data_IF_297036874054
#
_entry.id   IF_297036874054
#
_cell.length_a   1.000
_cell.length_b   1.000
_cell.length_c   1.000
_cell.angle_alpha   90.00
_cell.angle_beta   90.00
_cell.angle_gamma   90.00
#
_symmetry.space_group_name_H-M   'P 1'
#
loop_
_entity.id
_entity.type
_entity.pdbx_description
1 polymer ?
#
# COMPACT_ATOMS: atom_id res chain seq x y z
N UNK A 1 -16.62 19.63 -27.74
CA UNK A 1 -15.70 20.70 -27.35
C UNK A 1 -14.94 20.23 -26.52
N UNK A 2 -13.28 20.48 -26.51
CA UNK A 2 -12.53 19.22 -25.80
C UNK A 2 -12.33 19.77 -24.90
N UNK A 3 -12.31 19.86 -23.60
CA UNK A 3 -11.99 20.31 -22.20
C UNK A 3 -9.99 20.17 -22.73
N UNK A 4 -9.72 21.35 -21.41
CA UNK A 4 -8.59 21.83 -21.70
C UNK A 4 -7.93 20.35 -21.25
N UNK A 5 -6.54 19.97 -21.56
CA UNK A 5 -5.87 18.88 -21.19
C UNK A 5 -5.53 18.63 -20.02
N UNK A 6 -5.65 19.08 -18.97
CA UNK A 6 -5.52 19.51 -17.49
C UNK A 6 -6.77 19.04 -16.80
N UNK A 7 -8.19 19.38 -17.17
CA UNK A 7 -9.28 19.16 -17.12
C UNK A 7 -9.80 17.68 -17.07
N UNK A 8 -9.35 17.33 -18.60
CA UNK A 8 -9.59 15.60 -18.81
C UNK A 8 -8.75 14.85 -17.92
N UNK A 9 -7.56 14.84 -17.33
CA UNK A 9 -5.99 14.12 -16.86
C UNK A 9 -6.79 14.37 -15.22
N UNK A 10 -7.72 15.58 -15.10
CA UNK A 10 -8.26 15.66 -13.73
C UNK A 10 -9.76 14.93 -13.27
N UNK A 11 -10.07 14.59 -14.57
CA UNK A 11 -11.29 13.82 -14.02
C UNK A 11 -11.41 12.37 -14.55
N UNK A 12 -9.95 12.21 -15.04
CA UNK A 12 -9.60 10.05 -15.18
C UNK A 12 -8.99 10.08 -13.32
N UNK A 13 -8.31 11.08 -13.07
CA UNK A 13 -7.75 11.15 -11.49
C UNK A 13 -8.96 10.74 -10.85
N UNK A 14 -10.03 11.66 -10.89
CA UNK A 14 -11.10 11.55 -10.18
C UNK A 14 -11.55 9.88 -10.39
N UNK A 15 -12.22 9.61 -11.31
CA UNK A 15 -12.71 8.74 -11.72
C UNK A 15 -11.89 7.05 -11.33
N UNK A 16 -10.53 7.48 -10.71
CA UNK A 16 -9.54 6.13 -10.85
C UNK A 16 -9.59 6.13 -9.32
N UNK A 17 -9.51 7.17 -8.58
CA UNK A 17 -9.57 7.52 -7.12
C UNK A 17 -10.85 6.59 -6.48
N UNK A 18 -12.27 7.60 -7.43
CA UNK A 18 -13.42 7.02 -6.95
C UNK A 18 -13.52 5.09 -6.70
N UNK A 19 -12.54 4.46 -8.61
CA UNK A 19 -12.65 3.31 -8.10
C UNK A 19 -11.95 2.76 -6.98
N UNK A 20 -10.87 3.31 -6.73
CA UNK A 20 -9.66 2.92 -5.47
C UNK A 20 -10.62 2.95 -4.37
N UNK A 21 -11.58 3.98 -3.89
CA UNK A 21 -12.06 4.12 -2.89
C UNK A 21 -13.34 3.25 -3.17
N UNK A 22 -14.09 2.74 -3.82
CA UNK A 22 -15.12 1.63 -3.91
C UNK A 22 -14.31 0.20 -3.57
N UNK A 23 -13.10 0.04 -4.21
CA UNK A 23 -12.47 -1.44 -4.02
C UNK A 23 -11.98 -0.99 -2.28
N UNK A 24 -11.29 -0.64 -1.72
CA UNK A 24 -10.37 -0.34 -0.36
C UNK A 24 -12.21 -0.32 0.14
N UNK A 25 -12.87 0.30 0.15
CA UNK A 25 -13.99 0.65 1.42
C UNK A 25 -15.07 -0.49 0.93
N UNK A 26 -15.38 -1.10 0.23
CA UNK A 26 -16.73 -1.75 -0.40
C UNK A 26 -16.34 -3.17 -0.56
N UNK A 27 -15.16 -4.06 -0.88
CA UNK A 27 -14.89 -5.36 -1.30
C UNK A 27 -15.25 -5.66 -1.95
N UNK A 28 -16.20 -4.79 -3.49
CA UNK A 28 -16.77 -4.49 -4.49
C UNK A 28 -15.57 -5.64 -5.69
N UNK A 29 -15.98 -6.11 -5.99
CA UNK A 29 -15.37 -6.68 -7.38
C UNK A 29 -15.42 -5.49 -8.75
N UNK A 30 -13.79 -5.46 -9.12
CA UNK A 30 -13.92 -4.25 -10.12
C UNK A 30 -14.79 -4.55 -11.04
N UNK A 31 -15.18 -4.06 -11.59
CA UNK A 31 -16.71 -3.69 -12.75
C UNK A 31 -15.73 -3.81 -13.71
N UNK A 32 -15.23 -4.86 -14.55
CA UNK A 32 -14.54 -4.93 -16.05
C UNK A 32 -14.92 -4.38 -16.79
N UNK A 33 -16.03 -3.94 -17.47
CA UNK A 33 -16.50 -3.12 -18.38
C UNK A 33 -15.83 -1.79 -17.93
N UNK A 34 -16.58 -0.66 -16.76
CA UNK A 34 -16.02 0.31 -16.11
C UNK A 34 -14.26 0.46 -16.32
N UNK A 35 -13.80 -1.12 -15.99
CA UNK A 35 -12.22 -0.65 -15.93
C UNK A 35 -11.57 -0.77 -17.39
N UNK A 36 -12.32 -1.53 -18.03
CA UNK A 36 -12.07 -1.43 -19.53
C UNK A 36 -11.94 -0.10 -20.52
N UNK A 37 -12.91 0.50 -19.83
CA UNK A 37 -13.26 1.48 -20.56
C UNK A 37 -12.58 2.82 -19.85
N UNK A 38 -12.14 3.01 -18.86
CA UNK A 38 -11.46 3.75 -18.21
C UNK A 38 -9.80 3.81 -18.36
N UNK A 39 -9.38 2.56 -18.89
CA UNK A 39 -8.04 2.21 -18.92
C UNK A 39 -7.77 2.59 -20.27
N UNK A 40 -8.74 2.66 -21.67
CA UNK A 40 -8.75 2.73 -23.10
C UNK A 40 -8.54 4.18 -22.75
N UNK A 41 -9.36 4.98 -21.88
CA UNK A 41 -9.89 6.82 -21.97
C UNK A 41 -7.96 6.95 -21.20
N UNK A 42 -7.03 6.49 -20.43
CA UNK A 42 -6.05 6.34 -20.10
C UNK A 42 -5.00 6.53 -20.94
N UNK A 43 -5.63 5.02 -21.83
CA UNK A 43 -4.23 5.14 -22.83
C UNK A 43 -4.43 5.97 -24.13
N UNK A 44 -5.53 7.11 -24.32
CA UNK A 44 -5.67 7.82 -25.26
C UNK A 44 -4.92 8.78 -24.87
N UNK A 45 -4.82 9.64 -23.40
CA UNK A 45 -4.37 10.45 -22.81
C UNK A 45 -2.70 10.22 -23.27
N UNK A 46 -2.23 9.36 -23.10
CA UNK A 46 -0.69 9.22 -23.42
C UNK A 46 -0.30 9.40 -24.79
N UNK A 47 -1.39 9.72 -25.69
CA UNK A 47 -0.75 10.18 -26.95
C UNK A 47 -0.37 11.66 -27.28
N UNK A 48 -1.02 12.29 -26.01
CA UNK A 48 -0.60 13.71 -25.50
C UNK A 48 0.81 14.06 -24.96
N UNK A 49 1.84 14.33 -25.24
CA UNK A 49 3.32 14.45 -24.85
C UNK A 49 2.90 15.29 -22.89
N UNK A 50 2.40 16.25 -22.90
CA UNK A 50 1.93 16.76 -22.00
C UNK A 50 1.37 16.54 -20.73
N UNK A 51 0.69 15.26 -21.21
CA UNK A 51 -0.35 14.05 -20.32
C UNK A 51 0.22 13.23 -20.12
N UNK A 52 1.45 12.28 -21.19
CA UNK A 52 2.12 11.27 -20.87
C UNK A 52 2.55 10.70 -19.94
N UNK A 53 2.81 11.46 -18.71
CA UNK A 53 3.56 11.13 -17.40
C UNK A 53 2.25 10.82 -16.46
N UNK A 54 0.83 11.45 -16.46
CA UNK A 54 0.15 11.37 -15.61
C UNK A 54 -0.83 10.27 -16.05
N UNK A 55 -1.05 10.21 -17.25
CA UNK A 55 -1.33 8.99 -18.18
C UNK A 55 -0.45 7.51 -17.55
N UNK A 56 0.61 7.53 -17.66
CA UNK A 56 0.77 6.66 -16.88
C UNK A 56 1.01 6.03 -15.81
N UNK A 57 0.94 7.09 -14.70
CA UNK A 57 0.76 6.47 -13.40
C UNK A 57 -0.87 5.91 -12.70
N UNK A 58 -1.35 6.62 -13.66
CA UNK A 58 -2.75 6.08 -13.60
C UNK A 58 -3.07 4.76 -13.95
N UNK A 59 -2.07 4.60 -15.52
CA UNK A 59 -2.48 3.12 -16.18
C UNK A 59 -1.36 2.39 -15.00
N UNK A 60 -0.39 2.56 -14.16
CA UNK A 60 -0.09 1.75 -13.14
C UNK A 60 -1.24 1.52 -11.93
N UNK A 61 -2.02 2.70 -11.40
CA UNK A 61 -2.71 2.25 -10.81
C UNK A 61 -4.12 1.65 -11.04
N UNK A 62 -4.09 1.31 -12.29
CA UNK A 62 -5.11 0.39 -13.19
C UNK A 62 -4.73 -0.94 -13.34
N UNK A 63 -3.25 -1.38 -13.26
CA UNK A 63 -2.73 -2.54 -13.45
C UNK A 63 -2.69 -2.98 -11.45
N UNK A 64 -2.52 -2.02 -10.83
CA UNK A 64 -2.69 -2.35 -9.29
C UNK A 64 -3.72 -3.01 -8.68
N UNK A 65 -5.08 -2.19 -9.20
CA UNK A 65 -6.19 -3.07 -8.93
C UNK A 65 -6.65 -4.69 -9.23
N UNK A 66 -5.94 -4.55 -10.45
CA UNK A 66 -5.73 -6.14 -10.73
C UNK A 66 -4.80 -6.91 -9.86
N UNK A 67 -4.28 -6.50 -9.06
CA UNK A 67 -2.85 -7.04 -8.58
C UNK A 67 -1.89 -6.75 -9.60
N UNK A 68 -2.09 -6.93 -11.10
CA UNK A 68 -0.94 -6.92 -11.88
C UNK A 68 0.29 -6.26 -11.97
N UNK A 69 1.10 -7.17 -11.14
CA UNK A 69 2.46 -6.27 -11.04
C UNK A 69 3.76 -6.17 -11.87
N UNK A 70 3.50 -7.13 -13.45
CA UNK A 70 4.42 -6.65 -14.37
C UNK A 70 3.69 -5.78 -15.39
N UNK A 71 2.55 -5.25 -14.68
CA UNK A 71 1.78 -4.44 -15.75
C UNK A 71 2.10 -2.94 -14.97
N UNK A 72 2.33 -2.91 -13.75
CA UNK A 72 2.08 -1.34 -12.48
C UNK A 72 3.95 -1.42 -13.03
N UNK A 73 4.61 -2.69 -12.93
CA UNK A 73 6.13 -2.03 -12.85
C UNK A 73 6.32 -2.08 -14.58
N UNK A 74 5.98 -2.30 -15.52
CA UNK A 74 5.86 -1.81 -17.19
C UNK A 74 6.04 -0.11 -17.03
N UNK A 75 4.22 0.47 -16.54
CA UNK A 75 3.94 1.78 -16.54
C UNK A 75 5.49 2.24 -15.78
N UNK A 76 5.63 1.97 -14.71
CA UNK A 76 6.64 3.02 -13.64
C UNK A 76 7.97 2.86 -14.45
N UNK A 77 8.77 1.79 -15.19
CA UNK A 77 9.72 2.00 -15.44
C UNK A 77 9.57 3.43 -17.09
N UNK A 78 8.34 2.30 -17.96
CA UNK A 78 8.49 3.87 -18.98
C UNK A 78 8.17 4.68 -18.29
N UNK A 79 7.92 5.54 -17.12
CA UNK A 79 7.46 6.58 -16.94
C UNK A 79 9.19 7.22 -16.42
N UNK A 80 9.90 6.37 -15.50
CA UNK A 80 10.76 7.00 -14.82
C UNK A 80 11.89 6.40 -16.32
N UNK A 81 12.17 6.10 -17.35
CA UNK A 81 13.07 5.74 -18.23
C UNK A 81 12.68 7.33 -18.83
N UNK A 82 11.14 7.71 -19.16
CA UNK A 82 11.19 9.15 -19.71
C UNK A 82 11.32 10.43 -18.89
N UNK A 83 10.98 10.49 -17.97
CA UNK A 83 10.78 11.35 -17.10
C UNK A 83 11.35 11.41 -15.94
N UNK A 84 12.53 10.34 -15.24
CA UNK A 84 13.14 10.63 -14.29
C UNK A 84 11.92 9.49 -12.95
N UNK A 85 12.96 9.56 -11.83
CA UNK A 85 12.04 9.38 -10.44
C UNK A 85 11.42 10.59 -9.83
N UNK A 86 10.63 10.84 -10.27
CA UNK A 86 9.92 12.18 -9.64
C UNK A 86 9.50 12.41 -7.99
N UNK A 87 8.74 12.90 -7.61
CA UNK A 87 8.23 13.12 -6.20
C UNK A 87 7.09 12.06 -6.81
N UNK A 88 6.11 12.40 -7.83
CA UNK A 88 5.33 11.54 -7.94
C UNK A 88 5.28 10.13 -8.46
N UNK A 89 6.17 9.56 -9.12
CA UNK A 89 6.67 8.44 -9.29
C UNK A 89 6.97 7.39 -7.94
N UNK A 90 7.24 8.34 -7.18
CA UNK A 90 7.75 7.76 -6.13
C UNK A 90 6.77 7.53 -4.59
N UNK A 91 5.72 8.50 -4.85
CA UNK A 91 4.09 8.75 -4.57
C UNK A 91 3.37 7.65 -4.88
N UNK A 92 3.51 7.14 -6.10
CA UNK A 92 2.72 5.85 -6.68
C UNK A 92 2.98 4.94 -6.58
N UNK A 93 4.30 4.64 -6.67
CA UNK A 93 5.22 3.66 -6.58
C UNK A 93 4.78 2.86 -4.66
N UNK A 94 4.65 3.81 -3.39
CA UNK A 94 4.67 3.87 -2.56
C UNK A 94 3.20 3.18 -2.30
N UNK A 95 2.10 4.13 -3.01
CA UNK A 95 0.82 4.25 -2.91
C UNK A 95 0.18 2.57 -3.34
N UNK A 96 1.07 2.17 -3.93
CA UNK A 96 0.89 0.73 -4.04
C UNK A 96 1.46 -0.59 -3.45
N UNK A 97 1.97 -0.25 -2.98
CA UNK A 97 2.79 -1.33 -2.35
C UNK A 97 2.14 -2.34 -0.82
N UNK A 98 0.72 -1.74 -0.22
CA UNK A 98 0.40 -2.19 0.48
C UNK A 98 -0.71 -3.49 -0.73
N UNK A 99 -1.30 -2.72 -1.34
CA UNK A 99 -1.89 -3.44 -2.51
C UNK A 99 -1.79 -4.99 -2.75
N UNK A 100 0.15 -4.50 -3.46
CA UNK A 100 0.44 -5.97 -3.98
C UNK A 100 1.30 -6.46 -3.17
N UNK A 101 1.49 -5.99 -1.63
CA UNK A 101 2.32 -6.68 -0.74
C UNK A 101 3.44 -6.58 -0.99
N UNK A 102 3.96 -5.44 -1.69
CA UNK A 102 5.42 -5.20 -2.08
C UNK A 102 6.31 -4.40 -1.53
N UNK A 103 6.67 -4.44 0.12
CA UNK A 103 7.53 -3.44 0.54
C UNK A 103 8.62 -2.70 0.55
N UNK A 104 9.18 -3.58 -0.66
CA UNK A 104 10.53 -2.96 -1.51
C UNK A 104 10.24 -1.77 -2.64
N UNK A 105 8.93 -1.69 -2.65
CA UNK A 105 8.21 -0.42 -3.66
C UNK A 105 8.40 1.00 -2.68
N UNK A 106 8.66 0.76 -1.19
CA UNK A 106 8.80 1.76 -0.10
C UNK A 106 10.30 2.23 -0.10
N UNK A 107 11.22 1.64 -0.41
CA UNK A 107 12.17 1.05 0.13
C UNK A 107 12.95 2.06 -0.91
N UNK A 108 13.24 2.42 -2.20
CA UNK A 108 13.71 3.67 -3.07
C UNK A 108 12.97 4.83 -2.89
N UNK A 109 12.24 4.81 -2.28
CA UNK A 109 11.52 6.60 -1.95
C UNK A 109 12.47 6.65 -0.24
N UNK A 110 12.42 5.42 0.70
CA UNK A 110 13.15 6.02 1.91
C UNK A 110 14.88 6.42 1.84
N UNK A 111 15.57 5.40 0.59
CA UNK A 111 17.25 4.95 0.57
C UNK A 111 17.30 6.61 -0.38
N UNK A 112 16.41 7.16 -1.21
CA UNK A 112 16.90 8.64 -1.83
C UNK A 112 16.34 9.69 -1.07
N UNK A 113 16.36 9.45 0.29
CA UNK A 113 15.60 10.57 1.10
C UNK A 113 14.77 11.71 0.59
N UNK A 114 13.83 10.55 0.27
CA UNK A 114 12.09 11.58 0.39
C UNK A 114 11.26 10.40 1.12
N UNK A 115 10.29 11.37 1.66
CA UNK A 115 9.69 12.89 1.07
C UNK A 115 10.42 14.10 2.42
N UNK A 116 11.25 14.26 2.59
CA UNK A 116 11.67 15.54 3.78
C UNK A 116 10.79 16.95 3.36
N UNK A 117 9.86 17.19 3.89
CA UNK A 117 9.39 18.63 3.60
C UNK A 117 8.14 18.33 2.64
N UNK A 118 7.81 16.96 2.02
CA UNK A 118 6.56 16.94 1.62
C UNK A 118 5.35 16.11 2.13
N UNK A 119 4.11 16.74 2.74
CA UNK A 119 3.29 16.54 3.37
C UNK A 119 2.85 15.38 2.62
N UNK A 120 2.52 15.55 1.29
CA UNK A 120 1.64 14.23 0.26
C UNK A 120 2.71 12.87 0.73
N UNK A 121 3.98 13.25 0.40
CA UNK A 121 4.81 12.09 -0.01
C UNK A 121 5.14 11.70 1.73
N UNK A 122 4.87 12.12 3.21
CA UNK A 122 5.04 11.60 4.00
C UNK A 122 4.14 10.84 4.46
N UNK A 123 2.93 12.03 3.89
CA UNK A 123 1.68 11.05 4.26
C UNK A 123 1.72 9.51 3.60
N UNK A 124 2.21 9.59 2.30
CA UNK A 124 1.79 8.18 1.60
C UNK A 124 2.71 7.00 2.06
N UNK A 125 4.15 7.99 2.63
CA UNK A 125 4.73 6.83 3.52
C UNK A 125 4.58 5.90 4.95
N UNK A 126 3.44 7.11 5.43
CA UNK A 126 3.21 6.80 6.66
C UNK A 126 1.99 5.65 6.51
N UNK A 127 0.98 5.91 5.77
CA UNK A 127 -0.09 5.08 5.59
C UNK A 127 0.67 3.74 5.05
N UNK A 128 1.61 3.63 3.78
CA UNK A 128 1.80 2.57 3.27
C UNK A 128 3.37 1.39 3.77
N UNK A 129 3.83 2.60 4.81
CA UNK A 129 4.57 1.72 5.57
C UNK A 129 4.06 0.78 7.00
N UNK A 130 3.09 1.79 7.56
CA UNK A 130 2.46 0.71 8.02
C UNK A 130 1.43 -0.29 7.90
N UNK A 131 0.79 -0.09 7.09
CA UNK A 131 0.28 -1.50 6.13
C UNK A 131 1.09 -2.68 6.05
N UNK A 132 2.41 -2.59 5.90
CA UNK A 132 3.38 -3.09 5.29
C UNK A 132 4.30 -3.50 6.52
N UNK A 133 3.94 -2.81 7.58
CA UNK A 133 4.17 -3.57 9.21
C UNK A 133 5.86 -2.60 9.20
N UNK A 134 6.19 -1.79 8.22
CA UNK A 134 7.40 -0.85 8.48
C UNK A 134 7.24 0.37 9.51
N UNK A 135 6.81 -0.08 10.74
CA UNK A 135 6.14 0.46 11.70
C UNK A 135 7.00 1.80 12.42
N UNK A 136 8.50 1.43 12.74
CA UNK A 136 9.51 2.86 12.81
C UNK A 136 9.92 3.45 11.43
N UNK A 137 9.86 3.10 10.32
CA UNK A 137 9.23 4.06 8.99
C UNK A 137 8.04 5.14 9.38
N UNK A 138 6.82 4.33 10.01
CA UNK A 138 5.53 5.47 10.13
C UNK A 138 5.80 6.26 10.86
N UNK A 139 6.35 6.11 12.14
CA UNK A 139 6.17 6.75 13.23
C UNK A 139 7.46 8.06 13.18
N UNK A 140 8.37 7.71 11.99
CA UNK A 140 9.48 8.71 11.95
C UNK A 140 8.31 9.58 10.78
N UNK A 141 7.70 8.93 9.81
CA UNK A 141 6.33 9.90 9.02
C UNK A 141 5.92 10.73 9.85
N UNK A 142 5.09 10.12 11.10
CA UNK A 142 4.61 11.40 11.80
C UNK A 142 4.65 12.34 12.22
N UNK A 143 6.04 11.82 12.75
CA UNK A 143 6.76 13.26 13.59
C UNK A 143 7.38 13.97 12.60
N UNK A 144 7.84 13.92 11.32
CA UNK A 144 8.15 14.91 10.58
C UNK A 144 6.56 15.61 9.62
N UNK A 145 5.27 14.86 9.97
CA UNK A 145 4.50 15.41 9.83
C UNK A 145 3.99 16.81 10.90
N UNK A 146 4.21 15.89 12.38
CA UNK A 146 3.75 16.99 13.38
C UNK A 146 4.81 18.60 13.23
N UNK A 147 5.86 18.03 12.71
CA UNK A 147 6.60 19.37 12.79
C UNK A 147 5.91 19.93 11.63
N UNK A 148 5.56 19.81 10.27
CA UNK A 148 4.88 20.69 9.52
C UNK A 148 3.54 21.51 9.77
N UNK A 149 3.14 21.10 11.20
CA UNK A 149 1.88 21.06 11.85
C UNK A 149 0.63 21.40 10.20
N UNK A 150 0.50 19.91 10.02
CA UNK A 150 -0.42 20.09 9.09
C UNK A 150 -2.13 19.48 10.11
N UNK A 151 -2.52 20.50 9.24
CA UNK A 151 -4.04 20.29 9.80
C UNK A 151 -4.83 19.30 9.61
N UNK A 152 -5.69 18.72 10.54
CA UNK A 152 -6.37 17.49 10.55
C UNK A 152 -5.89 16.05 10.29
N UNK A 153 -4.53 15.70 10.72
CA UNK A 153 -3.20 15.16 10.35
C UNK A 153 -3.78 13.29 10.70
N UNK A 154 -5.09 13.23 11.87
CA UNK A 154 -5.30 11.93 12.16
C UNK A 154 -6.59 11.84 10.92
N UNK A 155 -7.68 12.87 10.54
CA UNK A 155 -8.52 12.39 9.55
C UNK A 155 -8.23 12.40 8.59
N UNK A 156 -6.74 12.74 7.94
CA UNK A 156 -6.34 12.34 6.16
C UNK A 156 -5.27 10.85 6.52
N UNK A 157 -5.41 10.09 7.51
CA UNK A 157 -4.23 8.72 7.88
C UNK A 157 -5.79 7.57 7.57
N UNK A 158 -5.36 6.86 7.07
CA UNK A 158 -5.38 5.39 6.85
C UNK A 158 -5.69 4.94 8.03
N UNK A 159 -4.88 4.97 8.71
CA UNK A 159 -4.34 4.02 9.62
C UNK A 159 -4.22 4.32 11.59
N UNK A 160 -4.26 3.87 12.58
CA UNK A 160 -4.29 4.26 13.64
C UNK A 160 -3.19 4.46 14.08
N UNK A 161 -2.80 5.84 14.74
CA UNK A 161 -1.62 6.37 15.25
C UNK A 161 -0.91 5.86 15.95
N UNK A 162 -2.05 5.55 17.24
CA UNK A 162 -1.72 5.02 18.88
C UNK A 162 -1.06 3.74 18.28
N UNK A 163 -1.94 2.84 17.56
CA UNK A 163 -1.44 1.37 17.09
C UNK A 163 -0.08 1.41 16.62
N UNK A 164 0.05 2.39 15.78
CA UNK A 164 1.58 2.19 14.64
C UNK A 164 2.40 2.90 15.75
N UNK A 165 2.60 3.91 16.68
CA UNK A 165 3.27 4.06 17.41
C UNK A 165 3.83 2.94 18.58
N UNK A 166 2.75 2.43 19.44
CA UNK A 166 2.77 1.52 20.06
C UNK A 166 3.70 0.06 19.80
N UNK A 167 3.39 -0.20 18.05
CA UNK A 167 4.23 -1.37 17.56
C UNK A 167 5.19 -0.81 17.21
N UNK A 168 5.71 0.38 17.22
CA UNK A 168 7.29 1.25 16.94
C UNK A 168 7.74 0.64 17.38
N UNK A 169 7.37 1.43 19.06
CA UNK A 169 7.74 1.42 20.09
C UNK A 169 8.89 -0.04 20.72
N UNK A 170 7.27 -1.02 20.45
CA UNK A 170 7.66 -2.52 20.89
C UNK A 170 9.29 -3.29 19.80
N UNK A 171 9.05 -2.71 18.48
CA UNK A 171 10.05 -3.36 17.68
C UNK A 171 11.26 -2.50 18.00
N UNK A 172 11.17 -0.74 18.24
CA UNK A 172 12.00 -0.62 19.16
C UNK A 172 13.14 -1.23 20.46
N UNK A 173 12.17 -0.92 21.06
CA UNK A 173 12.78 -1.68 22.57
C UNK A 173 13.08 -3.34 22.87
N UNK A 174 12.69 -4.01 21.42
CA UNK A 174 12.94 -5.36 21.43
C UNK A 174 14.35 -5.77 20.38
N UNK A 175 14.88 -4.58 20.09
CA UNK A 175 15.99 -4.34 19.40
C UNK A 175 15.34 -5.00 17.63
N UNK A 176 14.19 -4.77 17.25
CA UNK A 176 13.99 -5.58 16.08
C UNK A 176 14.30 -5.18 14.42
N UNK A 177 14.27 -5.79 13.87
CA UNK A 177 14.08 -5.23 12.56
C UNK A 177 13.13 -5.10 11.69
N UNK A 178 12.64 -3.66 11.50
CA UNK A 178 11.24 -4.01 10.68
C UNK A 178 11.09 -4.23 8.93
N UNK A 179 12.49 -3.96 9.12
CA UNK A 179 12.36 -5.05 7.77
C UNK A 179 11.89 -6.60 7.53
N UNK A 180 12.79 -7.17 8.45
CA UNK A 180 12.04 -8.71 8.43
C UNK A 180 10.98 -8.98 8.86
N UNK A 181 9.93 -7.86 9.74
CA UNK A 181 8.91 -7.86 9.77
C UNK A 181 8.19 -7.28 8.77
N UNK A 182 8.58 -6.86 7.77
CA UNK A 182 7.72 -6.40 6.12
C UNK A 182 8.02 -7.80 5.28
N UNK A 183 8.88 -8.29 5.25
CA UNK A 183 9.02 -9.79 4.53
C UNK A 183 8.06 -10.49 5.04
N UNK A 184 8.18 -10.90 6.40
CA UNK A 184 6.83 -11.71 6.72
C UNK A 184 5.81 -11.18 6.22
N UNK A 185 5.23 -10.04 6.67
CA UNK A 185 4.27 -10.04 6.03
C UNK A 185 3.86 -10.03 4.65
N UNK A 186 4.83 -9.61 3.40
CA UNK A 186 5.14 -10.03 2.30
C UNK A 186 4.53 -11.00 1.64
N UNK A 187 4.96 -12.16 2.10
CA UNK A 187 4.70 -13.74 2.52
C UNK A 187 3.23 -13.85 2.78
N UNK A 188 3.07 -13.71 4.05
CA UNK A 188 1.23 -13.80 4.20
C UNK A 188 0.11 -13.24 2.67
N UNK A 189 0.65 -11.51 2.58
CA UNK A 189 0.06 -11.05 1.38
C UNK A 189 0.00 -12.05 0.63
N UNK A 190 1.01 -12.08 -0.31
CA UNK A 190 1.24 -13.38 -1.33
C UNK A 190 0.29 -14.49 -1.34
N UNK A 191 -0.15 -15.12 -0.07
CA UNK A 191 -0.72 -16.22 0.23
C UNK A 191 -2.24 -15.78 0.23
N UNK A 192 -2.54 -14.72 0.90
CA UNK A 192 -4.12 -13.61 1.27
C UNK A 192 -4.47 -13.58 -0.56
N UNK A 193 -3.36 -12.76 -0.91
CA UNK A 193 -3.69 -12.58 -2.59
C UNK A 193 -4.16 -13.71 -3.54
N UNK A 194 -3.59 -14.92 -3.20
CA UNK A 194 -4.77 -16.08 -4.07
C UNK A 194 -6.31 -15.93 -3.93
N UNK A 195 -6.64 -15.72 -2.60
CA UNK A 195 -8.06 -15.36 -2.19
C UNK A 195 -8.84 -14.38 -2.61
N UNK A 196 -7.97 -13.51 -1.69
CA UNK A 196 -8.77 -11.90 -2.05
C UNK A 196 -8.18 -11.30 -2.12
N UNK A 197 -8.13 -10.09 -2.35
CA UNK A 197 -7.03 -8.73 -2.26
C UNK A 197 -7.08 -8.01 -1.01
N UNK A 198 -5.90 -7.80 -0.62
CA UNK A 198 -5.69 -7.10 0.46
C UNK A 198 -6.34 -5.56 0.56
N UNK A 199 -6.93 -5.36 1.39
CA UNK A 199 -7.64 -4.19 2.16
C UNK A 199 -7.57 -3.85 3.28
N UNK A 200 -7.48 -4.24 4.02
CA UNK A 200 -7.92 -3.67 5.65
C UNK A 200 -7.37 -4.51 6.50
N UNK A 201 -6.82 -4.40 7.64
CA UNK A 201 -6.20 -4.61 8.86
C UNK A 201 -6.73 -4.41 9.91
N UNK A 202 -5.77 -5.47 11.05
CA UNK A 202 -5.96 -5.40 12.24
C UNK A 202 -4.41 -5.06 12.96
N UNK A 203 -4.53 -3.82 14.14
CA UNK A 203 -3.16 -4.45 14.39
C UNK A 203 -3.34 -3.84 16.23
N UNK A 204 -2.84 -4.86 16.63
CA UNK A 204 -2.62 -4.97 18.45
C UNK A 204 -1.28 -5.18 18.93
N UNK A 205 -0.74 -4.59 19.53
CA UNK A 205 0.86 -4.79 20.56
C UNK A 205 0.61 -4.51 21.39
N UNK A 206 1.21 -5.32 22.57
CA UNK A 206 0.82 -4.86 23.92
C UNK A 206 2.81 -5.59 24.05
N UNK A 207 2.50 -5.56 25.54
CA UNK A 207 4.22 -6.21 26.33
C UNK A 207 4.57 -7.16 25.80
N UNK A 208 3.90 -8.50 24.82
CA UNK A 208 4.20 -9.88 24.41
C UNK A 208 4.04 -9.85 23.16
N UNK A 209 4.19 -8.85 22.32
CA UNK A 209 4.09 -9.08 21.13
C UNK A 209 2.96 -8.10 20.01
N UNK A 210 3.11 -8.29 18.97
CA UNK A 210 2.51 -7.68 18.00
C UNK A 210 1.48 -8.55 16.99
N UNK A 211 0.47 -7.73 17.06
CA UNK A 211 -0.96 -9.12 16.25
C UNK A 211 -1.20 -8.37 15.37
N UNK A 212 -1.06 -8.77 13.87
CA UNK A 212 -1.24 -8.42 12.89
C UNK A 212 -2.19 -9.54 12.04
N UNK A 213 -3.48 -8.52 11.52
CA UNK A 213 -4.91 -9.90 11.26
C UNK A 213 -5.50 -9.19 10.06
N UNK A 214 -4.84 -9.72 8.94
CA UNK A 214 -6.02 -9.44 7.43
C UNK A 214 -7.54 -9.33 7.62
N UNK A 215 -8.16 -8.46 8.00
CA UNK A 215 -9.82 -8.26 7.41
C UNK A 215 -10.01 -8.82 6.89
N UNK A 216 -10.79 -10.09 6.17
CA UNK A 216 -11.76 -10.68 5.27
C UNK A 216 -12.84 -10.95 5.13
N UNK A 217 -13.72 -11.20 4.35
CA UNK A 217 -14.67 -11.51 4.29
C UNK A 217 -15.28 -12.96 3.77
N UNK A 218 -14.70 -14.07 4.52
CA UNK A 218 -14.90 -15.41 4.76
C UNK A 218 -15.67 -16.43 5.73
N UNK A 219 -16.21 -17.56 5.56
CA UNK A 219 -16.37 -17.97 6.53
C UNK A 219 -15.68 -18.37 7.50
N UNK A 220 -16.01 -19.13 8.86
CA UNK A 220 -14.78 -19.47 9.75
C UNK A 220 -13.80 -20.62 9.12
N UNK A 221 -14.27 -21.61 8.69
CA UNK A 221 -13.40 -22.86 8.12
C UNK A 221 -12.45 -22.43 6.89
N UNK A 222 -12.96 -21.49 5.72
CA UNK A 222 -11.77 -20.74 5.17
C UNK A 222 -11.06 -19.94 5.50
N UNK A 223 -11.28 -19.08 6.60
CA UNK A 223 -10.46 -18.45 7.51
C UNK A 223 -9.11 -19.33 8.10
N UNK A 224 -9.88 -20.44 8.92
CA UNK A 224 -8.67 -21.14 9.26
C UNK A 224 -7.92 -21.90 8.47
N UNK A 225 -8.60 -22.42 7.09
CA UNK A 225 -7.70 -22.52 5.63
C UNK A 225 -6.28 -21.72 5.29
N UNK A 226 -7.00 -20.23 5.50
CA UNK A 226 -5.95 -19.09 4.96
C UNK A 226 -4.95 -19.01 6.38
N UNK A 227 -5.34 -19.07 7.19
CA UNK A 227 -4.30 -19.28 8.16
C UNK A 227 -2.88 -19.70 8.45
N UNK A 228 -3.43 -21.29 8.49
CA UNK A 228 -2.54 -22.09 8.44
C UNK A 228 -1.80 -22.09 7.30
N UNK A 229 -2.00 -21.94 5.64
CA UNK A 229 -0.99 -21.77 4.82
C UNK A 229 -0.19 -20.41 5.08
N UNK A 230 -0.57 -19.43 5.19
CA UNK A 230 -0.18 -18.49 6.43
C UNK A 230 1.14 -18.88 6.90
N UNK A 231 0.52 -19.47 8.41
CA UNK A 231 1.75 -20.21 8.92
C UNK A 231 2.65 -21.04 8.45
N UNK A 232 2.28 -22.52 8.01
CA UNK A 232 2.95 -22.98 6.98
C UNK A 232 4.03 -22.70 6.15
N UNK A 233 3.45 -21.27 5.31
CA UNK A 233 4.64 -20.46 4.43
C UNK A 233 5.46 -19.86 4.99
N UNK A 234 5.18 -19.17 6.13
CA UNK A 234 6.16 -18.42 7.03
C UNK A 234 7.29 -19.39 7.63
N UNK A 235 6.70 -20.25 7.99
CA UNK A 235 7.76 -21.47 8.67
C UNK A 235 8.69 -22.21 8.00
N UNK A 236 7.89 -22.42 6.70
CA UNK A 236 9.02 -22.87 5.45
C UNK A 236 10.08 -21.84 4.66
N UNK A 237 10.00 -20.36 5.60
CA UNK A 237 10.62 -19.59 4.78
C UNK A 237 11.81 -18.60 6.00
N UNK A 238 10.72 -18.83 7.02
CA UNK A 238 12.04 -17.85 8.01
C UNK A 238 12.16 -18.53 9.25
N UNK A 239 13.77 -18.67 9.51
CA UNK A 239 13.78 -19.18 11.17
C UNK A 239 13.38 -18.29 12.06
N UNK A 240 13.00 -19.49 13.56
CA UNK A 240 11.95 -18.76 14.19
C UNK A 240 12.07 -17.34 15.53
N UNK A 241 13.29 -16.52 14.84
CA UNK A 241 13.26 -15.74 15.50
C UNK A 241 12.77 -14.06 16.33
N UNK A 242 11.56 -14.08 14.99
CA UNK A 242 10.18 -13.39 15.25
C UNK A 242 9.17 -13.92 15.76
N UNK A 243 8.90 -15.50 15.53
CA UNK A 243 7.82 -16.04 15.89
C UNK A 243 7.18 -15.73 17.61
N UNK A 244 8.56 -15.62 18.12
CA UNK A 244 7.95 -14.63 19.63
C UNK A 244 7.58 -13.58 20.03
N UNK A 245 7.61 -12.68 18.66
CA UNK A 245 7.16 -11.19 18.96
C UNK A 245 6.14 -11.01 18.12
N UNK A 246 5.77 -11.52 16.97
CA UNK A 246 5.12 -11.22 15.70
C UNK A 246 3.64 -12.42 15.61
N UNK A 247 2.76 -12.26 15.46
CA UNK A 247 1.53 -12.79 14.98
C UNK A 247 1.22 -12.55 13.65
N UNK A 248 1.08 -13.11 12.74
CA UNK A 248 0.31 -12.98 11.47
C UNK A 248 -0.71 -13.80 11.32
N UNK A 249 -2.09 -13.18 10.99
CA UNK A 249 -3.06 -14.34 10.71
C UNK A 249 -4.08 -13.37 9.73
N UNK A 250 -5.43 -14.09 10.03
CA UNK A 250 -7.01 -13.65 9.65
C UNK A 250 -7.30 -13.29 10.56
N UNK A 251 -8.91 -12.53 9.82
CA UNK A 251 -9.90 -12.08 10.98
C UNK A 251 -11.14 -12.08 10.38
N UNK A 252 -12.65 -12.35 10.98
CA UNK A 252 -13.67 -11.84 9.83
C UNK A 252 -13.96 -11.16 9.81
N UNK A 253 -14.34 -10.27 8.53
CA UNK A 253 -15.18 -8.75 8.96
C UNK A 253 -16.53 -8.86 9.83
N UNK A 254 -16.73 -7.61 10.51
CA UNK A 254 -17.35 -7.38 11.38
C UNK A 254 -18.77 -6.66 10.68
#
# INVERSE_FOLDING_TARGET
MAGTPASVTHELTERVNEMWGDLTSGGQEINEFAWKRLFRDIQKLQTALECKPDALLLEAAMWAFKLDEEGVQRALNIYSGWYGKTAAWYRARAGFAPRLGRPQMLVDMIDNQYPVGDPHGLLTLLNSSAQMGMFVTARRAIYDLDKLKIDDLPGKAYIRFEQTMQAANYITENDLNERDFADRLQVASEVINKYAPVSVFSLETGDFGVLFEYVLDFDIDKLIEIDNEISDTICVRFEDSLAQHISIGVTPKR
#
